data_IF_764113603131
#
_entry.id   IF_764113603131
#
_cell.length_a   1.000
_cell.length_b   1.000
_cell.length_c   1.000
_cell.angle_alpha   90.00
_cell.angle_beta   90.00
_cell.angle_gamma   90.00
#
_symmetry.space_group_name_H-M   'P 1'
#
loop_
_entity.id
_entity.type
_entity.pdbx_description
1 polymer ?
#
# COMPACT_ATOMS: atom_id res chain seq x y z
N UNK A 1 21.82 -19.88 -16.87
CA UNK A 1 22.53 -20.09 -15.38
C UNK A 1 20.83 -20.83 -14.82
N UNK A 2 21.48 -22.34 -14.09
CA UNK A 2 20.31 -22.83 -13.41
C UNK A 2 19.68 -22.35 -12.59
N UNK A 3 18.18 -22.75 -12.25
CA UNK A 3 17.60 -21.82 -10.72
C UNK A 3 18.44 -21.78 -9.58
N UNK A 4 18.98 -23.52 -9.62
CA UNK A 4 19.99 -23.17 -8.21
C UNK A 4 21.27 -22.51 -8.19
N UNK A 5 21.93 -22.12 -9.66
CA UNK A 5 22.47 -20.88 -9.63
C UNK A 5 22.12 -19.47 -9.34
N UNK A 6 20.73 -19.40 -9.36
CA UNK A 6 20.32 -18.21 -9.19
C UNK A 6 19.68 -18.07 -7.69
N UNK A 7 19.05 -18.80 -7.01
CA UNK A 7 18.41 -19.60 -5.81
C UNK A 7 20.44 -18.90 -5.17
N UNK A 8 21.14 -19.29 -5.17
CA UNK A 8 22.56 -19.29 -4.59
C UNK A 8 22.80 -18.11 -4.30
N UNK A 9 22.95 -17.44 -5.37
CA UNK A 9 22.85 -15.95 -5.79
C UNK A 9 22.11 -15.37 -5.15
N UNK A 10 20.81 -15.14 -4.96
CA UNK A 10 19.44 -14.78 -3.84
C UNK A 10 20.12 -14.77 -2.80
N UNK A 11 20.92 -15.95 -2.26
CA UNK A 11 20.65 -16.54 -0.74
C UNK A 11 22.26 -15.41 -0.17
N UNK A 12 23.21 -15.61 -0.86
CA UNK A 12 24.22 -14.77 -0.65
C UNK A 12 24.22 -13.50 -0.33
N UNK A 13 23.68 -13.25 -1.56
CA UNK A 13 23.17 -11.45 -1.68
C UNK A 13 22.16 -11.05 -0.19
N UNK A 14 21.15 -12.16 0.20
CA UNK A 14 20.31 -11.63 0.99
C UNK A 14 21.11 -11.76 2.47
N UNK A 15 22.47 -12.32 2.26
CA UNK A 15 23.36 -12.68 3.95
C UNK A 15 24.21 -11.58 3.95
N UNK A 16 24.39 -11.04 2.55
CA UNK A 16 25.22 -9.75 2.37
C UNK A 16 24.55 -8.50 2.57
N UNK A 17 23.30 -8.74 2.40
CA UNK A 17 22.40 -7.26 2.73
C UNK A 17 22.19 -7.01 3.90
N UNK A 18 21.93 -7.81 5.00
CA UNK A 18 21.33 -8.02 6.12
C UNK A 18 22.34 -8.82 7.26
N UNK A 19 23.07 -8.16 8.58
CA UNK A 19 23.68 -8.64 9.20
C UNK A 19 22.46 -9.54 10.33
N UNK A 20 21.25 -9.06 10.31
CA UNK A 20 20.50 -9.83 11.16
C UNK A 20 19.02 -10.27 10.90
N UNK A 21 18.01 -10.91 11.19
CA UNK A 21 16.49 -10.58 10.96
C UNK A 21 16.18 -9.41 11.29
N UNK A 22 16.56 -8.81 12.30
CA UNK A 22 16.44 -7.29 12.53
C UNK A 22 16.45 -6.09 11.41
N UNK A 23 17.13 -6.13 10.66
CA UNK A 23 17.61 -5.42 9.71
C UNK A 23 16.72 -5.75 8.87
N UNK A 24 16.16 -6.93 8.42
CA UNK A 24 15.21 -6.97 7.62
C UNK A 24 13.89 -6.95 7.56
N UNK A 25 13.46 -6.56 9.13
CA UNK A 25 12.47 -6.19 9.89
C UNK A 25 11.94 -5.12 9.78
N UNK A 26 13.30 -4.07 9.89
CA UNK A 26 13.47 -2.65 10.10
C UNK A 26 13.24 -1.91 8.82
N UNK A 27 13.72 -2.72 7.48
CA UNK A 27 14.04 -2.50 5.76
C UNK A 27 11.97 -2.34 5.48
N UNK A 28 12.36 -3.43 5.50
CA UNK A 28 9.64 -4.05 5.69
C UNK A 28 9.32 -2.85 6.58
N UNK A 29 9.86 -2.42 7.71
CA UNK A 29 8.74 -1.33 8.04
C UNK A 29 9.14 0.11 7.70
N UNK A 30 10.50 0.15 6.96
CA UNK A 30 10.40 1.83 6.44
C UNK A 30 9.81 1.82 4.86
N UNK A 31 9.89 0.64 4.23
CA UNK A 31 8.96 0.52 2.97
C UNK A 31 7.11 0.59 3.24
N UNK A 32 7.15 -0.12 4.17
CA UNK A 32 5.64 0.02 4.54
C UNK A 32 4.84 1.27 5.25
N UNK A 33 5.79 2.32 5.99
CA UNK A 33 6.27 3.67 6.69
C UNK A 33 5.55 4.35 5.46
N UNK A 34 6.11 4.53 4.23
CA UNK A 34 6.03 5.27 2.59
C UNK A 34 5.15 5.00 2.40
N UNK A 35 4.45 3.62 2.16
CA UNK A 35 2.92 3.62 1.63
C UNK A 35 1.59 3.87 2.59
N UNK A 36 1.66 4.08 3.99
CA UNK A 36 1.23 4.36 5.26
C UNK A 36 0.78 5.88 4.94
N UNK A 37 2.00 6.60 4.72
CA UNK A 37 2.19 8.52 4.39
C UNK A 37 1.18 8.12 3.10
N UNK A 38 1.44 7.40 2.08
CA UNK A 38 0.41 7.86 1.00
C UNK A 38 -0.84 7.79 1.20
N UNK A 39 -1.02 6.68 1.77
CA UNK A 39 -2.49 6.08 2.37
C UNK A 39 -3.10 7.24 3.23
N UNK A 40 -2.50 7.76 4.36
CA UNK A 40 -2.96 9.30 4.60
C UNK A 40 -3.31 10.03 3.92
N UNK A 41 -2.88 10.42 3.16
CA UNK A 41 -3.07 11.41 2.36
C UNK A 41 -4.12 11.28 1.32
N UNK A 42 -3.83 10.42 0.68
CA UNK A 42 -5.26 9.90 -0.22
C UNK A 42 -6.58 9.50 0.78
N UNK A 43 -6.48 9.38 1.96
CA UNK A 43 -7.42 9.50 2.98
C UNK A 43 -8.12 10.75 3.13
N UNK A 44 -7.60 11.66 3.67
CA UNK A 44 -7.67 12.68 3.74
C UNK A 44 -8.75 13.14 2.47
N UNK A 45 -7.68 13.43 1.16
CA UNK A 45 -8.12 13.59 -0.03
C UNK A 45 -9.54 13.28 -0.38
N UNK A 46 -9.57 11.67 0.10
CA UNK A 46 -11.59 11.31 -0.05
C UNK A 46 -12.22 11.51 1.03
N UNK A 47 -12.22 12.55 2.15
CA UNK A 47 -12.30 12.84 3.55
C UNK A 47 -13.42 13.99 2.61
N UNK A 48 -12.81 15.15 1.97
CA UNK A 48 -12.82 16.18 1.76
C UNK A 48 -14.01 16.36 0.13
N UNK A 49 -13.56 14.85 -0.32
CA UNK A 49 -14.48 14.61 -1.55
C UNK A 49 -15.59 14.74 -1.21
N UNK A 50 -15.89 13.56 0.03
CA UNK A 50 -17.01 12.95 0.73
C UNK A 50 -17.81 14.21 1.38
N UNK A 51 -17.05 14.85 1.83
CA UNK A 51 -18.02 16.33 2.70
C UNK A 51 -18.39 17.20 1.37
N UNK A 52 -17.41 17.41 0.57
CA UNK A 52 -18.07 18.61 -0.91
C UNK A 52 -19.39 17.64 -1.83
N UNK A 53 -18.91 16.36 -1.63
CA UNK A 53 -20.63 15.50 -2.64
C UNK A 53 -21.26 15.53 -1.87
N UNK A 54 -21.24 15.73 -0.35
CA UNK A 54 -22.64 15.49 0.35
C UNK A 54 -23.04 17.13 0.34
N UNK A 55 -22.26 17.72 0.10
CA UNK A 55 -22.83 19.29 0.40
C UNK A 55 -23.24 19.77 -0.71
N UNK A 56 -22.74 19.15 -1.98
CA UNK A 56 -23.55 19.47 -2.83
C UNK A 56 -25.27 18.53 -3.42
N UNK A 57 -25.26 17.21 -3.04
CA UNK A 57 -26.26 16.79 -2.52
C UNK A 57 -27.26 17.60 -1.84
N UNK A 58 -26.76 18.06 -0.61
CA UNK A 58 -27.57 19.11 0.11
C UNK A 58 -28.04 20.25 -0.56
N UNK A 59 -27.38 21.00 -1.45
CA UNK A 59 -27.45 22.32 -1.69
C UNK A 59 -28.61 21.84 -3.31
N UNK A 60 -28.47 20.51 -3.85
CA UNK A 60 -29.45 20.38 -5.04
C UNK A 60 -30.78 19.67 -4.41
N UNK A 61 -30.61 19.40 -2.92
CA UNK A 61 -32.06 19.02 -2.18
C UNK A 61 -33.18 20.53 -1.93
N UNK A 62 -32.04 20.97 -1.08
CA UNK A 62 -32.72 22.69 -1.21
C UNK A 62 -33.27 23.17 -2.51
N UNK A 63 -32.57 23.28 -3.58
CA UNK A 63 -33.06 23.83 -5.02
C UNK A 63 -34.08 23.31 -5.28
N UNK A 64 -34.29 21.91 -5.32
CA UNK A 64 -35.52 21.26 -5.32
C UNK A 64 -36.86 21.77 -4.54
N UNK A 65 -36.58 21.58 -3.35
CA UNK A 65 -37.64 22.23 -2.02
C UNK A 65 -38.23 23.83 -2.12
N UNK A 66 -37.48 24.48 -2.97
CA UNK A 66 -37.60 26.10 -3.32
C UNK A 66 -38.40 26.11 -4.05
N UNK A 67 -38.23 24.94 -4.92
CA UNK A 67 -39.38 24.87 -6.77
C UNK A 67 -37.94 25.49 -7.45
N UNK A 68 -36.84 25.37 -7.53
CA UNK A 68 -35.86 25.84 -8.11
C UNK A 68 -35.61 24.59 -8.99
N UNK A 69 -35.29 24.43 -10.10
CA UNK A 69 -34.40 23.64 -10.99
C UNK A 69 -32.96 23.03 -10.75
N UNK A 70 -32.71 21.94 -10.55
CA UNK A 70 -31.38 21.45 -10.39
C UNK A 70 -30.99 21.48 -12.01
N UNK A 71 -29.84 22.48 -11.92
CA UNK A 71 -29.33 22.55 -13.27
C UNK A 71 -28.24 21.00 -13.53
N UNK A 72 -27.92 21.59 -15.03
CA UNK A 72 -27.04 20.40 -15.36
C UNK A 72 -25.61 20.43 -14.71
N UNK A 73 -25.26 21.61 -14.74
CA UNK A 73 -23.76 22.01 -13.94
C UNK A 73 -23.89 21.16 -12.78
N UNK A 74 -24.95 21.69 -11.59
CA UNK A 74 -25.19 20.90 -10.48
C UNK A 74 -24.80 19.03 -10.57
N UNK A 75 -25.50 18.55 -11.46
CA UNK A 75 -25.38 17.31 -11.95
C UNK A 75 -23.94 17.01 -12.52
N UNK A 76 -23.07 17.65 -13.22
CA UNK A 76 -21.91 17.15 -13.68
C UNK A 76 -20.90 17.22 -12.46
N UNK A 77 -20.89 18.41 -11.48
CA UNK A 77 -20.06 18.16 -10.23
C UNK A 77 -20.44 17.04 -9.37
N UNK A 78 -21.30 16.85 -9.08
CA UNK A 78 -21.46 15.58 -8.44
C UNK A 78 -20.85 14.38 -8.64
N UNK A 79 -21.34 13.74 -10.43
CA UNK A 79 -20.86 13.32 -11.17
C UNK A 79 -19.09 13.09 -11.01
N UNK A 80 -18.51 13.94 -11.12
CA UNK A 80 -17.29 14.51 -11.24
C UNK A 80 -16.42 13.85 -9.91
N UNK A 81 -17.37 14.60 -8.89
CA UNK A 81 -16.66 14.20 -7.33
C UNK A 81 -16.80 12.82 -8.06
N UNK A 82 -17.79 11.72 -7.62
CA UNK A 82 -18.17 10.66 -8.06
C UNK A 82 -16.68 9.55 -9.02
N UNK A 83 -16.79 9.99 -9.56
CA UNK A 83 -16.05 9.11 -10.52
C UNK A 83 -14.12 9.54 -9.49
N UNK A 84 -13.69 10.76 -9.01
CA UNK A 84 -12.91 11.19 -8.41
C UNK A 84 -12.82 10.01 -7.12
N UNK A 85 -13.87 10.10 -6.80
CA UNK A 85 -14.36 9.01 -5.55
C UNK A 85 -13.65 7.65 -6.04
N UNK A 86 -14.35 7.20 -6.79
CA UNK A 86 -14.10 6.03 -7.37
C UNK A 86 -12.52 5.39 -7.76
N UNK A 87 -11.90 6.62 -8.14
CA UNK A 87 -10.53 6.61 -8.31
C UNK A 87 -9.66 6.44 -7.10
N UNK A 88 -9.52 7.45 -6.42
CA UNK A 88 -9.43 7.52 -4.78
C UNK A 88 -9.16 6.16 -4.34
N UNK A 89 -10.65 5.56 -4.20
CA UNK A 89 -11.00 3.97 -3.81
C UNK A 89 -10.05 3.07 -4.51
N UNK A 90 -9.82 2.86 -5.68
CA UNK A 90 -8.75 1.68 -6.48
C UNK A 90 -7.46 2.68 -6.12
N UNK A 91 -7.18 3.90 -5.97
CA UNK A 91 -5.74 4.01 -5.36
C UNK A 91 -5.67 3.66 -4.18
N UNK A 92 -6.47 3.54 -3.39
CA UNK A 92 -6.25 3.36 -1.75
C UNK A 92 -6.49 1.40 -1.37
N UNK A 93 -6.93 1.23 -2.32
CA UNK A 93 -7.17 -0.86 -2.68
C UNK A 93 -5.37 -1.10 -3.21
N UNK A 94 -5.16 -0.66 -4.25
CA UNK A 94 -3.69 -0.62 -4.68
C UNK A 94 -2.84 -0.43 -3.64
N UNK A 95 -2.73 0.67 -2.40
CA UNK A 95 -1.65 1.35 -1.54
C UNK A 95 -1.67 -0.71 -1.03
N UNK A 96 -2.81 -0.91 -0.36
CA UNK A 96 -3.04 -2.23 0.64
C UNK A 96 -2.09 -3.43 -0.48
N UNK A 97 -3.04 -4.11 -1.36
CA UNK A 97 -2.47 -4.77 -2.28
C UNK A 97 -0.73 -4.77 -2.20
N UNK A 98 -0.47 -3.36 -1.92
CA UNK A 98 1.30 -3.73 -2.39
C UNK A 98 1.95 -3.75 -0.49
N UNK A 99 0.98 -3.24 0.30
CA UNK A 99 1.85 -3.43 1.63
C UNK A 99 1.49 -4.93 1.83
N UNK A 100 0.64 -5.78 1.65
CA UNK A 100 0.22 -7.17 1.62
C UNK A 100 1.30 -7.56 0.92
N UNK A 101 1.56 -7.62 -0.29
CA UNK A 101 3.17 -8.02 -1.28
C UNK A 101 4.20 -7.76 -0.70
N UNK A 102 4.30 -6.29 -0.44
CA UNK A 102 6.02 -6.13 0.30
C UNK A 102 5.94 -7.33 2.03
N UNK A 103 5.16 -7.24 2.87
CA UNK A 103 5.05 -7.99 3.73
C UNK A 103 5.39 -9.68 3.88
N UNK A 104 4.96 -10.14 2.68
CA UNK A 104 4.92 -11.42 1.63
C UNK A 104 6.24 -11.42 1.56
N UNK A 105 6.94 -11.11 1.00
CA UNK A 105 8.36 -10.89 0.45
C UNK A 105 9.30 -10.65 1.68
N UNK A 106 9.19 -9.54 2.47
CA UNK A 106 9.98 -9.57 3.81
C UNK A 106 9.71 -10.94 4.42
N UNK A 107 8.22 -11.83 4.64
CA UNK A 107 8.26 -12.79 5.63
C UNK A 107 9.28 -13.83 4.83
N UNK A 108 9.19 -14.18 3.32
CA UNK A 108 9.67 -14.68 2.62
C UNK A 108 11.31 -15.04 3.09
N UNK A 109 11.76 -13.34 2.85
CA UNK A 109 13.58 -13.27 3.55
C UNK A 109 13.87 -13.64 4.29
N UNK A 110 12.99 -13.28 6.07
CA UNK A 110 12.92 -13.66 6.89
C UNK A 110 13.43 -14.89 6.96
N UNK A 111 12.43 -15.80 6.16
CA UNK A 111 12.18 -17.45 6.71
C UNK A 111 13.92 -18.42 6.05
N UNK A 112 13.84 -17.54 4.80
CA UNK A 112 15.03 -17.45 4.26
C UNK A 112 16.20 -17.44 4.89
N UNK A 113 15.95 -16.30 5.41
CA UNK A 113 17.53 -15.99 6.16
C UNK A 113 17.71 -16.93 7.31
N UNK A 114 16.79 -17.42 8.15
CA UNK A 114 16.90 -18.40 8.92
C UNK A 114 16.96 -19.48 8.88
N UNK A 115 16.56 -19.95 7.37
CA UNK A 115 17.37 -21.38 7.42
C UNK A 115 18.93 -21.16 6.82
N UNK A 116 19.08 -20.24 6.13
CA UNK A 116 20.99 -19.71 5.93
C UNK A 116 21.69 -19.92 7.12
N UNK A 117 20.91 -19.78 8.09
CA UNK A 117 21.69 -19.40 9.23
C UNK A 117 22.21 -20.41 10.20
N UNK A 118 21.04 -21.30 9.91
CA UNK A 118 21.23 -22.69 10.79
C UNK A 118 21.93 -23.51 9.92
N UNK A 119 21.97 -23.30 8.50
CA UNK A 119 22.79 -24.09 7.89
C UNK A 119 24.44 -23.99 8.12
N UNK A 120 24.46 -22.51 7.91
CA UNK A 120 25.74 -22.27 8.47
C UNK A 120 26.37 -22.67 9.43
N UNK A 121 25.80 -22.47 10.80
CA UNK A 121 25.85 -23.09 11.98
C UNK A 121 26.09 -24.71 12.30
N UNK A 122 25.24 -25.52 11.70
CA UNK A 122 25.28 -26.92 11.15
C UNK A 122 26.73 -27.00 10.35
N UNK A 123 27.05 -26.49 9.38
CA UNK A 123 28.55 -26.39 8.64
C UNK A 123 29.62 -25.81 9.13
N UNK A 124 29.71 -25.09 10.40
CA UNK A 124 30.71 -24.47 11.22
C UNK A 124 30.35 -24.86 12.69
N UNK A 125 30.42 -25.55 13.04
CA UNK A 125 29.81 -25.86 14.43
C UNK A 125 30.85 -25.55 15.36
N UNK A 126 31.66 -24.34 14.82
CA UNK A 126 33.26 -24.56 16.09
C UNK A 126 33.77 -23.45 16.67
N UNK A 127 32.80 -22.20 16.05
CA UNK A 127 32.91 -21.14 16.72
C UNK A 127 32.33 -20.36 18.23
#
# INVERSE_FOLDING_TARGET
YTEEQKQRKMDNFLMLRYDSEQEITEAMNVEIKQLNYDRRLLEGSRQSMVESWRGQIREAGDKQRAGQSVNDEDVRQMYTLQTRLAENGRSLAALTAREESIREEFNSQLERYRALVEQYAEDDPGR
#
